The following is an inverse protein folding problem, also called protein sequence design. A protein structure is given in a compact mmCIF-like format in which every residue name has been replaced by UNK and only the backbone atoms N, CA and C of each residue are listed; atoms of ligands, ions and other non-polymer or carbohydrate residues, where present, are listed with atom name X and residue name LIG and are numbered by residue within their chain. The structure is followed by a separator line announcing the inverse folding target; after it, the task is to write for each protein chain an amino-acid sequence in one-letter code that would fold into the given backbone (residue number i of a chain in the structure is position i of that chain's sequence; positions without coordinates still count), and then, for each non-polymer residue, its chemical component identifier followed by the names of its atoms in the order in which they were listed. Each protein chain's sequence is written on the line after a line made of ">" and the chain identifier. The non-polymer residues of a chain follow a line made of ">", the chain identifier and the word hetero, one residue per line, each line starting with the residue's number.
data_IF_343291120169
#
_entry.id   IF_343291120169
#
_cell.length_a   1.000
_cell.length_b   1.000
_cell.length_c   1.000
_cell.angle_alpha   90.00
_cell.angle_beta   90.00
_cell.angle_gamma   90.00
#
_symmetry.space_group_name_H-M   'P 1'
#
loop_
_entity.id
_entity.type
_entity.pdbx_description
1 polymer ?
#
# COMPACT_ATOMS: atom_id res chain seq x y z
N UNK A 1 -31.51 -7.86 5.47
CA UNK A 1 -30.92 -6.41 4.80
C UNK A 1 -29.92 -6.66 3.98
N UNK A 2 -30.53 -5.59 3.14
CA UNK A 2 -29.67 -5.42 1.76
C UNK A 2 -28.70 -4.20 1.82
N UNK A 3 -27.27 -4.77 1.24
CA UNK A 3 -26.64 -3.06 0.92
C UNK A 3 -26.73 -2.52 -0.15
N UNK A 4 -26.85 -1.39 -0.29
CA UNK A 4 -27.14 -0.29 -1.69
C UNK A 4 -25.29 0.65 -1.84
N UNK A 5 -25.31 0.24 -2.82
CA UNK A 5 -23.77 0.96 -3.04
C UNK A 5 -24.15 1.88 -4.64
N UNK A 6 -23.81 2.93 -4.53
CA UNK A 6 -24.20 4.03 -6.02
C UNK A 6 -22.64 3.64 -6.61
N UNK A 7 -22.80 3.29 -7.81
CA UNK A 7 -21.36 3.02 -9.06
C UNK A 7 -21.85 4.06 -10.02
N UNK A 8 -21.75 5.06 -10.36
CA UNK A 8 -22.10 6.33 -11.27
C UNK A 8 -23.61 6.22 -11.02
N UNK A 9 -24.41 6.20 -11.74
CA UNK A 9 -25.57 6.66 -11.67
C UNK A 9 -26.60 5.16 -11.44
N UNK A 10 -25.93 3.84 -11.40
CA UNK A 10 -26.39 2.77 -11.00
C UNK A 10 -26.45 2.34 -9.38
N UNK A 11 -27.14 1.73 -9.05
CA UNK A 11 -27.29 1.36 -8.11
C UNK A 11 -26.98 -0.37 -8.05
N UNK A 12 -25.84 -0.73 -7.13
CA UNK A 12 -25.84 -1.95 -7.50
C UNK A 12 -26.14 -2.62 -5.85
N UNK A 13 -26.71 -3.76 -5.42
CA UNK A 13 -27.40 -4.04 -3.99
C UNK A 13 -27.13 -5.76 -3.47
N UNK A 14 -26.68 -5.92 -2.59
CA UNK A 14 -26.66 -7.35 -2.18
C UNK A 14 -27.90 -7.95 -1.77
N UNK A 15 -27.40 -9.33 -1.78
CA UNK A 15 -29.11 -9.82 -1.71
C UNK A 15 -29.44 -9.76 -0.37
N UNK A 16 -30.88 -10.86 -0.30
CA UNK A 16 -31.54 -9.95 1.13
C UNK A 16 -30.94 -11.16 2.08
N UNK A 17 -30.71 -10.62 2.94
CA UNK A 17 -30.50 -11.30 4.42
C UNK A 17 -30.94 -10.68 5.71
N UNK A 18 -31.20 -11.69 6.77
CA UNK A 18 -31.32 -11.32 8.26
C UNK A 18 -30.16 -10.33 8.50
N UNK A 19 -30.64 -8.95 9.26
CA UNK A 19 -29.71 -8.12 9.88
C UNK A 19 -28.63 -8.74 11.28
N UNK A 20 -27.26 -8.60 10.86
CA UNK A 20 -26.32 -8.78 11.75
C UNK A 20 -26.27 -7.96 12.91
N UNK A 21 -25.47 -8.80 13.97
CA UNK A 21 -24.72 -7.46 14.86
C UNK A 21 -23.81 -6.11 14.55
N UNK A 22 -22.99 -6.88 13.23
CA UNK A 22 -22.63 -6.15 12.51
C UNK A 22 -22.86 -4.90 11.69
N UNK A 23 -23.45 -5.27 11.32
CA UNK A 23 -25.10 -4.61 10.20
C UNK A 23 -25.33 -3.54 10.93
N UNK A 24 -25.65 -3.37 12.27
CA UNK A 24 -26.24 -2.41 13.20
C UNK A 24 -24.77 -1.55 13.58
N UNK A 25 -23.80 -2.06 13.43
CA UNK A 25 -22.45 -1.43 13.55
C UNK A 25 -22.02 -0.51 12.46
N UNK A 26 -22.04 -1.08 11.60
CA UNK A 26 -22.10 -0.63 10.21
C UNK A 26 -23.06 0.81 9.75
N UNK A 27 -24.18 0.90 10.46
CA UNK A 27 -25.10 1.67 10.60
C UNK A 27 -24.79 2.52 11.20
N UNK A 28 -24.17 2.62 12.67
CA UNK A 28 -24.00 3.35 13.96
C UNK A 28 -22.76 4.32 13.15
N UNK A 29 -22.09 3.46 12.78
CA UNK A 29 -20.70 3.50 12.17
C UNK A 29 -20.96 5.24 11.13
N UNK A 30 -21.66 4.87 10.24
CA UNK A 30 -22.47 5.34 8.96
C UNK A 30 -23.13 6.81 9.45
N UNK A 31 -24.00 6.91 10.48
CA UNK A 31 -24.30 7.70 11.14
C UNK A 31 -23.43 8.31 11.93
N UNK A 32 -22.84 8.12 12.66
CA UNK A 32 -22.01 8.97 13.77
C UNK A 32 -20.30 9.69 12.58
N UNK A 33 -20.13 8.88 11.54
CA UNK A 33 -19.38 9.10 10.52
C UNK A 33 -19.41 10.06 9.29
N UNK A 34 -20.30 11.26 9.83
CA UNK A 34 -20.23 12.43 9.07
C UNK A 34 -19.58 13.02 8.81
N UNK A 35 -18.17 12.65 9.10
CA UNK A 35 -17.02 13.35 9.04
C UNK A 35 -15.83 12.36 8.75
N UNK A 36 -16.22 11.76 7.87
CA UNK A 36 -15.32 10.52 7.20
C UNK A 36 -14.22 11.84 6.42
N UNK A 37 -13.12 10.69 6.73
CA UNK A 37 -11.47 11.50 5.71
C UNK A 37 -11.46 11.29 4.26
N UNK A 38 -11.68 12.54 3.73
CA UNK A 38 -11.27 11.73 1.98
C UNK A 38 -10.16 10.80 1.63
N UNK A 39 -10.33 10.34 1.05
CA UNK A 39 -9.01 9.31 0.50
C UNK A 39 -8.40 9.93 -0.46
N UNK A 40 -7.27 10.49 -0.14
CA UNK A 40 -6.64 11.86 -1.15
C UNK A 40 -4.89 11.42 -0.65
N UNK A 41 -3.97 11.72 -1.39
CA UNK A 41 -2.38 11.54 -1.15
C UNK A 41 -2.28 11.98 0.62
N UNK A 42 -3.13 13.33 0.55
CA UNK A 42 -2.70 14.31 1.77
C UNK A 42 -2.95 13.71 2.36
N UNK A 43 -4.40 13.19 2.82
CA UNK A 43 -4.69 12.33 4.22
C UNK A 43 -3.86 11.27 4.45
N UNK A 44 -3.39 10.70 3.66
CA UNK A 44 -2.64 9.13 3.47
C UNK A 44 -1.56 9.93 4.25
N UNK A 45 -0.39 10.50 3.53
CA UNK A 45 0.55 10.76 4.31
C UNK A 45 0.55 11.15 5.30
N UNK A 46 -0.24 12.05 6.02
CA UNK A 46 -0.55 12.72 7.17
C UNK A 46 -0.55 11.55 8.09
N UNK A 47 -1.47 10.60 8.06
CA UNK A 47 -1.43 9.49 8.73
C UNK A 47 -0.78 8.85 9.01
N UNK A 48 0.17 8.17 8.32
CA UNK A 48 1.12 7.26 7.94
C UNK A 48 2.29 7.69 7.90
N UNK A 49 2.78 8.89 7.43
CA UNK A 49 4.07 9.65 7.45
C UNK A 49 4.85 8.84 8.42
N UNK A 50 6.21 8.70 8.37
CA UNK A 50 7.53 8.79 9.19
C UNK A 50 8.16 9.55 9.85
N UNK A 51 8.13 10.62 8.43
CA UNK A 51 9.20 11.49 8.44
C UNK A 51 8.28 13.04 9.37
N UNK A 52 6.94 13.14 9.29
CA UNK A 52 6.38 14.28 9.49
C UNK A 52 6.01 14.01 11.07
N UNK A 53 5.36 12.56 11.34
CA UNK A 53 5.24 12.25 12.92
C UNK A 53 5.72 11.39 13.46
N UNK A 54 6.07 12.43 14.83
CA UNK A 54 7.56 11.63 15.59
C UNK A 54 7.04 10.31 16.01
N UNK A 55 5.44 10.48 16.65
CA UNK A 55 4.90 8.83 16.76
C UNK A 55 4.26 8.40 16.66
N UNK A 56 3.90 8.43 15.10
CA UNK A 56 3.13 7.69 13.82
C UNK A 56 3.28 5.53 13.71
N UNK A 57 2.20 5.39 14.14
CA UNK A 57 1.93 4.10 14.33
C UNK A 57 3.04 3.22 13.12
N UNK A 58 3.36 3.67 12.04
CA UNK A 58 4.18 3.34 11.20
C UNK A 58 5.76 3.50 11.42
N UNK A 59 5.91 4.44 12.07
CA UNK A 59 7.37 4.44 12.74
C UNK A 59 7.81 3.24 13.37
N UNK A 60 6.69 3.11 14.61
CA UNK A 60 6.37 2.14 15.28
C UNK A 60 6.78 0.66 14.79
N UNK A 61 6.14 0.52 13.99
CA UNK A 61 6.15 -0.87 12.94
C UNK A 61 7.42 -0.92 12.70
N UNK A 62 8.22 0.07 11.83
CA UNK A 62 9.25 -0.02 11.09
C UNK A 62 10.65 -0.66 12.43
N UNK A 63 9.85 0.43 14.15
CA UNK A 63 11.19 -0.14 14.63
C UNK A 63 11.02 -1.42 14.96
N UNK A 64 9.91 -2.01 15.27
CA UNK A 64 8.96 -3.77 15.85
C UNK A 64 10.27 -4.41 14.91
N UNK A 65 9.82 -3.84 13.57
CA UNK A 65 10.49 -5.61 12.41
C UNK A 65 11.99 -4.87 12.13
N UNK A 66 12.57 -3.64 12.37
CA UNK A 66 13.88 -3.57 12.68
C UNK A 66 14.38 -4.09 13.73
N UNK A 67 14.07 -4.04 15.19
CA UNK A 67 14.20 -4.97 16.03
C UNK A 67 13.89 -6.66 15.50
N UNK A 68 12.77 -6.90 15.21
CA UNK A 68 13.09 -8.39 14.86
C UNK A 68 14.10 -8.81 13.71
N UNK A 69 14.35 -8.25 12.61
CA UNK A 69 15.21 -8.44 12.08
C UNK A 69 16.98 -8.83 12.87
N UNK A 70 17.12 -7.77 13.99
CA UNK A 70 18.29 -8.02 14.43
C UNK A 70 18.29 -9.14 15.83
N UNK A 71 16.98 -9.28 16.52
CA UNK A 71 17.38 -9.93 17.39
C UNK A 71 16.75 -12.18 17.52
N UNK A 72 15.76 -11.51 16.31
CA UNK A 72 14.68 -12.55 15.84
C UNK A 72 14.82 -13.29 14.48
N UNK A 73 15.11 -13.30 13.66
CA UNK A 73 15.18 -13.25 12.73
C UNK A 73 15.42 -14.76 12.23
N UNK A 74 14.24 -15.11 11.72
CA UNK A 74 14.18 -16.86 11.48
C UNK A 74 14.78 -17.21 10.12
N UNK A 75 14.95 -18.35 9.92
CA UNK A 75 15.60 -18.83 8.51
C UNK A 75 15.15 -18.28 7.37
N UNK A 76 13.74 -18.44 7.20
CA UNK A 76 12.93 -18.09 6.17
C UNK A 76 13.22 -16.75 5.78
N UNK A 77 13.12 -15.93 6.96
CA UNK A 77 13.00 -14.25 7.09
C UNK A 77 14.22 -14.02 6.27
N UNK A 78 15.92 -14.48 6.63
CA UNK A 78 16.95 -14.76 6.40
C UNK A 78 17.41 -14.60 5.16
N UNK A 79 16.39 -15.59 4.60
CA UNK A 79 16.35 -15.89 3.22
C UNK A 79 16.26 -14.92 2.26
N UNK A 80 14.36 -14.05 2.70
CA UNK A 80 14.50 -13.16 2.07
C UNK A 80 14.70 -11.70 1.97
N UNK A 81 15.53 -11.59 3.54
CA UNK A 81 16.69 -10.44 3.66
C UNK A 81 17.73 -10.63 2.59
N UNK A 82 18.17 -11.96 2.78
CA UNK A 82 19.25 -11.79 1.61
C UNK A 82 19.27 -11.97 0.67
N UNK A 83 18.39 -12.35 -0.16
CA UNK A 83 17.69 -12.24 -1.54
C UNK A 83 17.43 -11.04 -1.84
N UNK A 84 16.49 -9.96 -1.18
CA UNK A 84 16.69 -8.61 -1.24
C UNK A 84 17.80 -7.88 -1.28
N UNK A 85 18.82 -7.73 -0.36
CA UNK A 85 19.85 -7.74 -0.01
C UNK A 85 20.85 -7.31 -0.85
N UNK A 86 20.91 -8.71 -1.61
CA UNK A 86 22.01 -8.48 -2.99
C UNK A 86 21.47 -7.46 -4.11
N UNK A 87 20.04 -7.88 -4.36
CA UNK A 87 19.03 -6.88 -5.32
C UNK A 87 19.63 -5.06 -5.18
N UNK A 88 19.47 -5.13 -3.85
CA UNK A 88 19.59 -3.26 -3.25
C UNK A 88 21.08 -3.12 -3.37
N UNK A 89 21.79 -4.00 -3.04
CA UNK A 89 23.33 -4.00 -3.79
C UNK A 89 23.47 -3.34 -4.89
N UNK A 90 23.10 -4.30 -5.89
CA UNK A 90 22.96 -3.76 -7.31
C UNK A 90 22.68 -2.21 -7.53
N UNK A 91 21.82 -2.02 -6.34
CA UNK A 91 20.77 -0.67 -7.04
C UNK A 91 21.74 0.33 -6.53
N UNK A 92 22.55 0.40 -5.61
CA UNK A 92 22.73 1.89 -4.65
C UNK A 92 23.97 2.04 -5.31
N UNK A 93 24.25 2.91 -6.11
CA UNK A 93 25.77 3.15 -6.73
C UNK A 93 26.25 3.79 -5.70
N UNK A 94 27.28 3.75 -4.67
CA UNK A 94 28.14 4.23 -3.76
C UNK A 94 29.15 4.62 -4.59
N UNK A 95 28.86 5.48 -5.43
CA UNK A 95 30.04 6.53 -6.41
C UNK A 95 30.87 7.66 -5.44
N UNK A 96 30.79 7.06 -4.41
CA UNK A 96 32.63 7.47 -3.74
C UNK A 96 32.04 9.04 -2.40
N UNK A 97 31.36 9.32 -2.43
CA UNK A 97 30.84 10.64 -1.53
C UNK A 97 30.57 10.14 -0.54
N UNK A 98 31.22 10.06 0.68
CA UNK A 98 31.31 9.64 2.38
C UNK A 98 30.46 10.50 2.54
N UNK A 99 29.94 11.97 2.29
CA UNK A 99 28.91 12.75 2.84
C UNK A 99 27.58 12.14 2.42
N UNK A 100 27.38 11.53 1.62
CA UNK A 100 25.92 11.07 1.06
C UNK A 100 25.89 9.64 2.18
N UNK A 101 26.39 9.13 2.47
CA UNK A 101 26.46 7.54 3.41
C UNK A 101 26.48 8.30 5.09
N UNK A 102 27.31 9.00 5.09
CA UNK A 102 26.91 9.88 6.35
C UNK A 102 24.97 10.46 6.63
N UNK A 103 25.30 11.16 5.86
CA UNK A 103 23.38 11.50 5.47
C UNK A 103 22.57 10.61 5.73
N UNK A 104 22.90 9.44 4.85
CA UNK A 104 21.70 8.08 4.80
C UNK A 104 21.10 7.82 6.09
N UNK A 105 22.88 7.41 6.77
CA UNK A 105 23.12 6.48 7.91
C UNK A 105 21.95 7.70 9.03
N UNK A 106 22.67 8.97 9.43
CA UNK A 106 22.00 10.02 10.01
C UNK A 106 20.33 9.96 9.76
N UNK A 107 19.91 9.99 9.08
CA UNK A 107 18.39 9.84 8.63
C UNK A 107 17.83 8.66 9.02
N UNK A 108 18.29 7.45 9.02
CA UNK A 108 18.07 6.11 9.14
C UNK A 108 18.17 5.75 11.06
N UNK A 109 18.97 6.28 11.60
CA UNK A 109 19.44 6.82 13.28
C UNK A 109 18.52 7.47 13.87
N UNK A 110 17.62 7.92 13.12
CA UNK A 110 16.75 9.24 13.83
C UNK A 110 15.72 8.36 13.88
N UNK A 111 15.54 8.01 12.13
CA UNK A 111 14.03 7.18 12.68
C UNK A 111 14.11 5.90 13.53
N UNK A 112 14.99 5.61 13.45
CA UNK A 112 15.12 3.53 14.34
C UNK A 112 15.45 4.30 15.80
N UNK A 113 15.70 5.45 16.03
CA UNK A 113 16.75 5.83 17.45
C UNK A 113 17.73 4.79 17.71
N UNK A 114 18.32 4.58 16.70
CA UNK A 114 19.71 3.63 17.30
C UNK A 114 20.81 3.78 16.27
N UNK A 115 22.08 3.52 16.87
CA UNK A 115 23.07 3.90 15.52
C UNK A 115 23.13 3.10 14.58
N UNK A 116 23.58 3.38 13.69
CA UNK A 116 23.28 3.00 12.32
C UNK A 116 24.87 3.45 11.35
N UNK A 117 25.75 2.50 11.71
CA UNK A 117 26.91 3.17 11.12
C UNK A 117 28.21 2.06 10.25
N UNK A 118 27.08 1.33 10.15
CA UNK A 118 27.63 -0.07 8.89
C UNK A 118 26.94 -0.28 8.07
N UNK A 119 27.47 -0.84 6.62
CA UNK A 119 26.14 -1.51 5.65
C UNK A 119 25.28 -2.66 5.92
N UNK A 120 25.38 -3.15 6.76
CA UNK A 120 24.47 -4.16 7.52
C UNK A 120 23.63 -3.57 8.39
N UNK A 121 23.88 -2.80 9.33
CA UNK A 121 22.59 -2.28 10.03
C UNK A 121 22.23 -0.98 9.41
N UNK A 122 22.36 -0.54 8.12
CA UNK A 122 21.84 0.41 7.22
C UNK A 122 20.91 -0.33 6.40
N UNK A 123 21.27 -1.80 5.72
CA UNK A 123 20.34 -2.43 5.14
C UNK A 123 19.02 -3.09 5.93
N UNK A 124 19.59 -3.77 7.11
CA UNK A 124 18.24 -4.00 7.36
C UNK A 124 17.20 -3.01 8.35
N UNK A 125 17.54 -2.01 8.13
CA UNK A 125 17.26 -0.38 8.63
C UNK A 125 16.02 0.32 7.59
N UNK A 126 16.79 0.01 6.17
CA UNK A 126 15.77 -0.06 4.98
C UNK A 126 14.64 -1.02 4.70
N UNK A 127 15.17 -2.30 4.47
CA UNK A 127 14.22 -3.75 4.87
C UNK A 127 13.45 -3.51 5.16
N UNK A 128 13.27 -3.41 6.93
CA UNK A 128 12.00 -2.74 7.69
C UNK A 128 11.48 -2.04 7.48
N UNK A 129 12.02 -0.42 6.75
CA UNK A 129 11.24 0.79 5.86
C UNK A 129 10.28 0.05 5.04
N UNK A 130 10.63 -0.33 3.91
CA UNK A 130 10.31 -1.07 2.93
C UNK A 130 9.13 -2.41 2.74
N UNK A 131 9.53 -2.86 3.94
CA UNK A 131 8.48 -3.79 4.67
C UNK A 131 7.34 -2.99 5.51
N UNK A 132 7.55 -2.18 6.23
CA UNK A 132 6.57 -1.19 6.37
C UNK A 132 5.54 -0.38 5.31
N UNK A 133 6.06 0.28 4.59
CA UNK A 133 5.58 0.52 3.17
C UNK A 133 4.90 -0.47 2.45
N UNK A 134 5.74 -1.94 2.33
CA UNK A 134 4.69 -2.60 2.07
C UNK A 134 3.76 -2.85 2.59
N UNK A 135 3.27 -3.11 3.61
CA UNK A 135 1.90 -3.79 4.71
C UNK A 135 0.98 -2.77 4.70
N UNK A 136 1.24 -1.18 4.57
CA UNK A 136 0.55 -0.38 4.43
C UNK A 136 -0.20 -0.32 3.32
N UNK A 137 0.29 -0.33 2.12
CA UNK A 137 -0.14 -0.64 0.41
C UNK A 137 -1.38 -1.66 0.23
N UNK A 138 -0.18 -2.93 1.09
CA UNK A 138 -0.72 -3.99 1.17
C UNK A 138 -2.97 -4.00 1.67
N UNK A 139 -2.87 -3.15 3.06
CA UNK A 139 -3.60 -3.25 4.00
C UNK A 139 -4.55 -2.08 3.22
N UNK A 140 -4.27 -0.96 2.35
CA UNK A 140 -4.85 -0.49 0.90
C UNK A 140 -5.69 -0.88 0.18
N UNK A 141 -4.76 -2.13 -0.37
CA UNK A 141 -5.51 -2.57 -1.51
C UNK A 141 -6.52 -4.04 -0.91
N UNK A 142 -6.35 -4.38 0.14
CA UNK A 142 -7.16 -5.15 0.85
C UNK A 142 -8.67 -4.32 1.12
N UNK A 143 -8.89 -2.95 1.60
CA UNK A 143 -9.34 -2.15 1.70
C UNK A 143 -10.09 -1.70 0.61
N UNK A 144 -9.59 -1.26 -0.33
CA UNK A 144 -10.54 -1.30 -1.43
C UNK A 144 -11.07 -2.39 -2.33
N UNK A 145 -10.66 -3.45 -2.73
CA UNK A 145 -10.35 -4.78 -2.67
C UNK A 145 -12.26 -5.06 -1.92
N UNK A 146 -12.05 -5.14 -0.85
CA UNK A 146 -13.12 -5.46 -0.06
C UNK A 146 -14.31 -4.93 0.17
N UNK A 147 -14.39 -3.27 -0.51
CA UNK A 147 -15.21 -1.96 -1.06
C UNK A 147 -16.18 -2.29 -2.30
N UNK A 148 -15.03 -3.09 -3.11
CA UNK A 148 -15.60 -3.60 -4.54
C UNK A 148 -16.30 -4.85 -4.53
N UNK A 149 -15.91 -5.81 -3.71
CA UNK A 149 -16.37 -6.81 -3.68
C UNK A 149 -17.65 -7.42 -2.93
N UNK A 150 -18.67 -7.28 -2.90
CA UNK A 150 -20.03 -7.84 -2.99
C UNK A 150 -20.36 -9.28 -2.44
N UNK A 151 -19.30 -10.05 -2.81
CA UNK A 151 -19.66 -11.20 -2.42
C UNK A 151 -19.57 -11.55 -0.71
N UNK A 152 -20.54 -11.86 -0.07
CA UNK A 152 -20.80 -11.69 1.47
C UNK A 152 -20.11 -13.15 2.26
N UNK A 153 -19.25 -13.87 1.56
CA UNK A 153 -18.47 -14.77 1.93
C UNK A 153 -17.16 -14.45 2.17
N UNK A 154 -16.06 -13.34 1.37
CA UNK A 154 -15.21 -12.52 1.37
C UNK A 154 -14.67 -11.34 2.34
N UNK A 155 -15.89 -11.25 3.37
CA UNK A 155 -15.47 -9.64 4.19
C UNK A 155 -14.44 -10.14 5.20
N UNK A 156 -13.50 -10.73 4.99
CA UNK A 156 -12.38 -11.06 5.67
C UNK A 156 -11.77 -9.42 6.03
N UNK A 157 -11.35 -8.73 5.74
CA UNK A 157 -10.89 -7.28 6.25
C UNK A 157 -11.72 -6.31 6.64
N UNK A 158 -12.93 -6.24 6.71
CA UNK A 158 -14.07 -5.65 7.35
C UNK A 158 -13.62 -6.06 8.70
N UNK A 159 -13.10 -7.50 9.36
CA UNK A 159 -13.82 -7.19 11.40
C UNK A 159 -12.23 -7.55 11.41
N UNK A 160 -11.03 -7.39 10.56
CA UNK A 160 -9.75 -7.66 10.75
C UNK A 160 -9.39 -7.02 11.85
N UNK A 161 -10.37 -5.83 12.52
CA UNK A 161 -9.30 -5.06 13.64
C UNK A 161 -9.62 -5.88 15.20
N UNK A 162 -11.33 -6.43 15.18
CA UNK A 162 -11.57 -7.26 15.75
C UNK A 162 -11.35 -8.98 16.35
N UNK A 163 -10.61 -9.46 15.07
CA UNK A 163 -10.26 -10.50 15.08
C UNK A 163 -9.32 -10.79 16.36
N UNK A 164 -9.15 -12.09 16.38
CA UNK A 164 -8.46 -12.73 17.56
C UNK A 164 -6.88 -12.67 16.74
N UNK A 165 -5.54 -12.63 17.60
CA UNK A 165 -4.64 -12.64 17.24
C UNK A 165 -4.55 -13.64 16.20
N UNK A 166 -4.28 -14.84 16.52
CA UNK A 166 -4.59 -16.61 15.51
C UNK A 166 -5.13 -16.44 14.58
N UNK A 167 -6.38 -16.03 14.32
CA UNK A 167 -7.10 -15.48 13.41
C UNK A 167 -6.42 -14.34 12.23
N UNK A 168 -6.25 -12.94 13.10
CA UNK A 168 -5.25 -11.91 12.13
C UNK A 168 -4.14 -12.53 11.30
N UNK A 169 -2.95 -13.48 12.25
CA UNK A 169 -2.11 -13.99 11.50
C UNK A 169 -2.38 -14.42 10.33
N UNK A 170 -3.04 -15.32 10.22
CA UNK A 170 -3.50 -16.42 9.14
C UNK A 170 -4.17 -15.24 8.24
N UNK A 171 -4.78 -14.60 8.41
CA UNK A 171 -5.73 -13.06 7.31
C UNK A 171 -3.91 -12.45 6.61
N UNK A 172 -3.18 -12.31 7.38
CA UNK A 172 -1.64 -11.91 7.11
C UNK A 172 -0.95 -12.79 6.13
N UNK A 173 -1.39 -14.28 6.77
CA UNK A 173 -0.13 -15.15 5.69
C UNK A 173 -1.14 -15.35 4.22
N UNK A 174 -2.55 -15.55 4.71
CA UNK A 174 -3.36 -15.39 3.23
C UNK A 174 -2.81 -14.51 2.22
N UNK A 175 -2.98 -12.88 3.00
CA UNK A 175 -2.64 -11.86 2.21
C UNK A 175 -1.59 -12.40 1.61
N UNK A 176 -0.28 -12.25 2.09
CA UNK A 176 0.77 -12.52 1.81
C UNK A 176 1.02 -13.94 0.30
N UNK A 177 0.44 -14.70 0.69
CA UNK A 177 0.27 -15.69 -0.03
C UNK A 177 -0.54 -15.64 -1.52
N UNK A 178 -1.04 -14.36 -1.61
CA UNK A 178 -2.07 -14.06 -2.54
C UNK A 178 -3.57 -14.57 -2.66
N UNK A 179 -3.80 -15.47 -1.39
CA UNK A 179 -4.68 -16.35 -1.09
C UNK A 179 -6.43 -15.41 -1.46
N UNK A 180 -6.14 -14.24 -0.52
CA UNK A 180 -7.51 -13.62 -0.46
C UNK A 180 -7.65 -12.49 -1.45
N UNK A 181 -6.51 -12.21 -2.56
CA UNK A 181 -7.22 -11.44 -3.91
C UNK A 181 -7.20 -12.71 -4.86
N UNK A 182 -6.87 -13.83 -5.01
CA UNK A 182 -7.24 -14.96 -5.49
C UNK A 182 -8.82 -15.11 -5.73
N UNK A 183 -9.19 -14.73 -4.61
CA UNK A 183 -10.68 -15.56 -4.36
C UNK A 183 -11.77 -14.39 -4.27
N UNK A 184 -10.71 -13.70 -5.07
CA UNK A 184 -11.79 -12.22 -5.50
C UNK A 184 -11.93 -11.98 -7.47
N UNK A 185 -11.01 -12.91 -7.63
CA UNK A 185 -10.57 -13.09 -9.06
C UNK A 185 -9.02 -12.13 -9.36
N UNK A 186 -8.73 -11.48 -8.74
CA UNK A 186 -7.33 -10.74 -9.07
C UNK A 186 -6.44 -11.80 -8.66
N UNK A 187 -5.61 -11.90 -9.75
CA UNK A 187 -4.33 -13.17 -10.27
C UNK A 187 -2.99 -12.20 -10.19
N UNK A 188 -2.30 -13.46 -9.37
CA UNK A 188 -0.95 -12.87 -9.70
C UNK A 188 -0.52 -11.40 -9.12
N UNK A 189 -1.43 -11.07 -7.90
CA UNK A 189 -1.16 -10.00 -6.75
C UNK A 189 -0.45 -10.29 -5.70
N UNK A 190 0.64 -10.01 -5.57
CA UNK A 190 1.06 -9.77 -3.80
C UNK A 190 1.72 -11.49 -3.98
N UNK A 191 2.25 -12.06 -4.79
CA UNK A 191 2.90 -13.73 -4.35
C UNK A 191 3.97 -13.74 -4.42
N UNK A 192 4.35 -13.85 -2.59
CA UNK A 192 5.56 -14.14 -2.92
C UNK A 192 6.72 -13.24 -2.79
N UNK A 193 6.62 -12.04 -2.50
CA UNK A 193 7.54 -10.80 -2.45
C UNK A 193 8.15 -11.13 -1.01
N UNK A 194 9.80 -10.10 -0.79
CA UNK A 194 10.41 -10.30 0.07
C UNK A 194 9.83 -9.57 1.31
N UNK A 195 8.81 -9.07 1.38
CA UNK A 195 8.23 -7.84 2.56
C UNK A 195 7.34 -9.01 3.40
N UNK A 196 7.13 -10.33 2.56
CA UNK A 196 6.33 -11.45 3.48
C UNK A 196 6.28 -11.93 4.57
N UNK A 197 7.91 -11.54 4.98
CA UNK A 197 8.44 -12.28 6.30
C UNK A 197 7.76 -11.88 7.77
N UNK A 198 7.02 -10.66 7.82
CA UNK A 198 6.72 -10.60 9.34
C UNK A 198 5.16 -11.51 9.43
N UNK A 199 4.55 -11.71 8.39
CA UNK A 199 3.22 -12.41 8.36
C UNK A 199 3.85 -13.83 8.86
N UNK A 200 4.97 -14.77 9.26
CA UNK A 200 5.72 -15.92 9.29
C UNK A 200 5.04 -15.97 10.82
N UNK A 201 5.09 -17.11 11.39
CA UNK A 201 4.01 -17.29 12.52
C UNK A 201 5.00 -16.85 14.11
N UNK A 202 6.43 -17.06 13.87
CA UNK A 202 7.45 -16.75 14.81
C UNK A 202 7.58 -15.59 14.67
N UNK A 203 7.69 -14.77 13.61
CA UNK A 203 8.08 -13.14 13.75
C UNK A 203 6.69 -12.05 13.54
N UNK A 204 5.40 -12.97 13.45
CA UNK A 204 4.18 -12.27 13.76
C UNK A 204 3.80 -11.91 15.13
N UNK A 205 4.14 -11.01 15.81
CA UNK A 205 4.24 -10.56 17.41
C UNK A 205 3.00 -9.88 17.74
N UNK A 206 2.50 -9.61 19.03
CA UNK A 206 1.43 -9.14 19.30
C UNK A 206 1.48 -7.52 19.72
N UNK A 207 2.60 -6.88 19.81
CA UNK A 207 3.06 -5.79 19.59
C UNK A 207 3.45 -5.44 18.66
N UNK A 208 3.42 -5.87 17.51
CA UNK A 208 3.62 -5.83 15.56
C UNK A 208 2.30 -5.76 15.43
N UNK A 209 1.36 -6.67 16.45
CA UNK A 209 -0.53 -6.59 15.80
C UNK A 209 -0.98 -5.48 16.54
N UNK A 210 -0.67 -5.05 17.37
CA UNK A 210 -1.14 -4.09 18.25
C UNK A 210 -1.27 -2.63 17.29
N UNK A 211 -0.13 -2.65 16.25
CA UNK A 211 0.49 -1.20 16.18
C UNK A 211 -0.37 -1.63 14.64
N UNK A 212 -0.39 -2.40 13.78
CA UNK A 212 -0.73 -2.67 12.44
C UNK A 212 -2.58 -2.95 12.54
N UNK A 213 -3.00 -3.02 13.90
CA UNK A 213 -4.47 -2.51 14.38
C UNK A 213 -5.37 -1.14 14.22
N UNK A 214 -3.84 -0.09 14.45
CA UNK A 214 -3.94 1.31 14.66
C UNK A 214 -3.76 2.00 12.94
N UNK A 215 -3.11 1.00 12.23
CA UNK A 215 -3.71 1.29 10.95
C UNK A 215 -4.99 1.08 10.26
N UNK A 216 -5.04 -0.08 10.50
CA UNK A 216 -6.39 -0.62 10.01
C UNK A 216 -7.34 0.11 10.65
N UNK A 217 -7.63 0.39 12.03
CA UNK A 217 -8.48 1.92 12.44
C UNK A 217 -8.88 2.92 11.70
N UNK A 218 -7.08 3.50 11.02
CA UNK A 218 -7.40 4.69 10.75
C UNK A 218 -7.60 4.55 9.11
N UNK A 219 -7.30 3.59 8.71
CA UNK A 219 -8.07 3.03 7.30
C UNK A 219 -9.31 3.70 7.20
N UNK A 220 -9.94 2.46 8.19
CA UNK A 220 -11.67 2.68 8.68
C UNK A 220 -12.51 4.38 8.30
N UNK A 221 -11.13 5.18 8.99
CA UNK A 221 -11.70 6.46 9.41
C UNK A 221 -12.01 7.34 7.68
N UNK A 222 -11.59 6.45 6.82
CA UNK A 222 -11.81 7.24 5.35
C UNK A 222 -12.99 6.51 4.62
N UNK A 223 -13.68 8.00 4.11
CA UNK A 223 -14.76 7.37 3.31
C UNK A 223 -14.60 6.11 2.35
N UNK A 224 -15.60 5.61 2.38
CA UNK A 224 -16.01 4.83 0.86
C UNK A 224 -15.66 5.42 -0.29
N UNK A 225 -14.75 5.23 -1.08
CA UNK A 225 -14.35 5.60 -2.69
C UNK A 225 -15.83 6.27 -3.07
N UNK A 226 -15.84 7.67 -2.89
CA UNK A 226 -17.31 8.25 -3.83
C UNK A 226 -16.97 8.31 -5.27
N UNK A 227 -16.48 7.46 -6.00
CA UNK A 227 -16.70 7.10 -7.33
C UNK A 227 -17.24 8.11 -8.17
N UNK A 228 -18.08 8.69 -7.62
CA UNK A 228 -18.94 9.96 -7.86
C UNK A 228 -18.48 11.18 -8.35
N UNK A 229 -17.32 11.35 -7.89
CA UNK A 229 -16.52 12.45 -8.13
C UNK A 229 -15.85 11.97 -10.27
N UNK A 230 -15.92 13.01 -10.89
CA UNK A 230 -15.05 13.04 -11.78
C UNK A 230 -14.07 12.32 -12.08
N UNK A 231 -13.88 10.96 -12.57
CA UNK A 231 -12.32 10.33 -12.28
C UNK A 231 -11.57 11.15 -12.34
N UNK A 232 -10.54 11.05 -11.30
CA UNK A 232 -9.19 11.39 -11.67
C UNK A 232 -8.43 10.83 -10.29
N UNK A 233 -8.08 9.71 -11.25
CA UNK A 233 -6.82 9.29 -10.31
C UNK A 233 -5.41 10.09 -10.36
N UNK A 234 -5.16 9.92 -8.55
CA UNK A 234 -3.94 10.27 -7.88
C UNK A 234 -3.05 9.36 -7.71
N UNK A 235 -1.69 9.58 -7.65
CA UNK A 235 -0.75 8.91 -7.49
C UNK A 235 -0.52 8.43 -5.56
N UNK A 236 -1.12 8.25 -5.12
CA UNK A 236 -1.37 7.58 -3.93
C UNK A 236 0.17 7.20 -2.88
N UNK A 237 0.38 6.10 -3.99
CA UNK A 237 1.21 5.34 -3.53
C UNK A 237 2.82 6.21 -3.61
N UNK A 238 3.08 7.07 -4.70
CA UNK A 238 4.22 7.80 -4.93
C UNK A 238 4.44 8.96 -3.28
N UNK A 239 3.45 9.07 -2.90
CA UNK A 239 3.50 10.14 -1.95
C UNK A 239 3.80 9.66 -0.38
N UNK A 240 2.82 8.80 -0.28
CA UNK A 240 3.05 7.83 0.75
C UNK A 240 4.51 6.95 0.68
N UNK A 241 4.92 6.73 -0.35
CA UNK A 241 6.68 5.87 -0.32
C UNK A 241 7.59 7.37 -0.02
N UNK A 242 7.65 8.52 -0.59
CA UNK A 242 8.66 10.04 -0.46
C UNK A 242 8.02 10.05 1.01
N UNK A 243 7.10 9.82 1.98
CA UNK A 243 6.86 10.21 3.40
C UNK A 243 7.92 9.18 4.10
N UNK A 244 8.03 8.04 3.47
CA UNK A 244 8.33 6.51 4.53
C UNK A 244 9.85 6.57 4.26
N UNK A 245 10.39 6.67 2.82
CA UNK A 245 12.06 6.39 2.48
C UNK A 245 12.57 7.82 2.55
N UNK A 246 13.66 7.54 3.43
CA UNK A 246 14.19 9.50 3.03
C UNK A 246 14.25 9.90 1.45
N UNK A 247 14.86 10.87 1.60
CA UNK A 247 15.01 11.44 -0.07
C UNK A 247 16.51 10.92 -0.11
N UNK A 248 17.92 11.11 1.44
CA UNK A 248 19.16 10.71 0.80
C UNK A 248 18.99 9.21 0.73
N UNK A 249 18.59 8.16 1.06
CA UNK A 249 18.55 6.66 0.18
C UNK A 249 17.49 6.52 -0.95
N UNK A 250 16.49 6.82 -1.03
CA UNK A 250 15.78 7.29 -2.85
C UNK A 250 16.62 7.74 -3.94
N UNK A 251 17.38 9.14 -3.48
CA UNK A 251 18.52 9.70 -4.28
C UNK A 251 20.25 8.00 -4.80
N UNK A 252 20.33 7.75 -3.43
CA UNK A 252 21.09 7.03 -3.67
C UNK A 252 20.68 5.68 -4.57
N UNK A 253 19.85 5.36 -4.48
CA UNK A 253 19.10 4.20 -5.12
C UNK A 253 18.61 4.77 -6.75
N UNK A 254 19.22 6.16 -7.19
CA UNK A 254 18.21 6.51 -8.37
C UNK A 254 17.02 6.67 -8.68
N UNK A 255 16.23 6.87 -7.30
CA UNK A 255 14.71 6.41 -7.55
C UNK A 255 14.15 8.44 -7.31
N UNK A 256 14.17 8.55 -8.80
CA UNK A 256 13.90 10.29 -9.33
C UNK A 256 12.01 9.69 -9.84
N UNK A 257 11.08 10.23 -9.13
CA UNK A 257 9.79 10.32 -9.68
C UNK A 257 9.34 10.99 -11.03
N UNK A 258 8.70 10.90 -11.83
CA UNK A 258 8.14 11.57 -13.19
C UNK A 258 7.39 12.33 -11.98
N UNK A 259 7.69 13.94 -12.59
CA UNK A 259 6.36 14.89 -12.21
C UNK A 259 5.35 14.16 -13.65
N UNK A 260 3.74 14.78 -13.10
CA UNK A 260 2.68 14.15 -13.65
C UNK A 260 2.44 15.18 -15.24
N UNK A 261 2.92 16.22 -15.09
CA UNK A 261 2.96 17.24 -16.32
C UNK A 261 3.63 16.35 -17.37
N UNK A 262 5.12 15.83 -16.90
CA UNK A 262 5.74 15.53 -18.24
C UNK A 262 5.29 13.69 -18.44
N UNK A 263 4.83 13.06 -17.47
CA UNK A 263 4.03 11.88 -18.00
C UNK A 263 2.59 12.55 -18.90
N UNK A 264 2.00 12.74 -18.87
CA UNK A 264 1.04 13.30 -19.13
C UNK A 264 1.46 14.04 -21.02
N UNK A 265 2.60 15.06 -21.29
CA UNK A 265 3.19 15.26 -22.45
C UNK A 265 3.54 13.87 -23.52
N UNK A 266 4.39 12.92 -22.39
CA UNK A 266 4.70 11.93 -23.39
C UNK A 266 3.40 10.97 -23.46
N UNK A 267 2.60 10.48 -22.83
CA UNK A 267 1.51 9.95 -23.23
C UNK A 267 0.24 10.67 -24.10
N UNK A 268 0.41 11.75 -24.09
CA UNK A 268 -0.32 12.78 -25.37
C UNK A 268 0.65 12.73 -26.93
N UNK A 269 1.89 12.97 -26.43
CA UNK A 269 2.26 12.84 -28.05
C UNK A 269 2.57 11.20 -28.76
N UNK A 270 2.50 10.12 -27.60
CA UNK A 270 2.59 8.98 -27.94
C UNK A 270 0.96 8.49 -28.47
N UNK A 271 0.28 8.67 -27.85
CA UNK A 271 -1.60 8.38 -28.42
C UNK A 271 -1.67 9.43 -29.99
N UNK A 272 -0.96 10.50 -30.13
CA UNK A 272 -0.99 11.25 -31.24
C UNK A 272 -0.75 10.27 -32.65
N UNK A 273 0.38 9.37 -31.84
CA UNK A 273 1.18 8.86 -33.28
C UNK A 273 0.27 7.39 -33.41
N UNK A 274 -0.85 6.91 -32.75
CA UNK A 274 -1.12 5.58 -33.05
C UNK A 274 -2.55 5.67 -33.96
N UNK A 275 -2.30 5.06 -34.99
CA UNK A 275 -3.21 4.86 -36.05
C UNK A 275 -4.41 3.73 -35.90
N UNK A 276 -3.94 2.82 -35.03
CA UNK A 276 -4.91 1.69 -34.96
C UNK A 276 -5.71 1.80 -33.33
N UNK A 277 -7.24 1.66 -33.72
CA UNK A 277 -7.87 1.99 -32.73
C UNK A 277 -7.33 0.53 -31.68
N UNK A 278 -7.56 -0.71 -31.83
CA UNK A 278 -7.17 -1.96 -30.68
C UNK A 278 -5.60 -1.86 -30.61
N UNK A 279 -5.29 -0.79 -30.06
CA UNK A 279 -3.99 -0.78 -29.14
C UNK A 279 -3.51 -1.19 -27.83
N UNK A 280 -2.06 -1.90 -27.34
CA UNK A 280 -2.01 -1.99 -26.12
C UNK A 280 -1.21 -1.37 -25.56
N UNK A 281 -0.76 -1.27 -24.37
CA UNK A 281 0.17 -0.79 -23.59
C UNK A 281 1.10 -1.38 -22.58
N UNK A 282 2.34 -1.20 -22.69
CA UNK A 282 3.08 -1.73 -21.44
C UNK A 282 4.19 -0.46 -21.02
N UNK A 283 4.04 -0.30 -19.90
CA UNK A 283 4.95 0.27 -19.16
C UNK A 283 6.14 -0.73 -17.88
N UNK A 284 7.08 -0.67 -18.79
CA UNK A 284 8.17 -1.87 -18.13
C UNK A 284 8.87 -1.74 -17.16
N UNK A 285 8.66 -0.13 -16.21
CA UNK A 285 9.20 0.11 -15.56
C UNK A 285 8.67 1.36 -14.41
N UNK A 286 7.52 0.75 -14.20
CA UNK A 286 6.08 1.58 -13.88
C UNK A 286 6.15 2.23 -12.43
N UNK A 287 6.99 1.98 -11.67
CA UNK A 287 7.32 2.56 -10.10
C UNK A 287 5.69 2.54 -9.43
N UNK A 288 5.48 4.05 -9.26
CA UNK A 288 4.03 4.06 -8.58
C UNK A 288 3.09 4.20 -9.42
N UNK A 289 3.29 3.79 -10.89
CA UNK A 289 2.18 3.96 -12.12
C UNK A 289 1.65 5.54 -12.88
N UNK A 290 2.81 6.24 -12.46
CA UNK A 290 2.47 7.32 -12.98
C UNK A 290 1.82 7.71 -14.37
N UNK A 291 2.60 6.98 -15.31
CA UNK A 291 2.48 6.55 -16.67
C UNK A 291 1.24 5.83 -17.17
N UNK A 292 0.86 5.01 -16.61
CA UNK A 292 -0.42 3.91 -16.07
C UNK A 292 -1.84 5.00 -16.11
N UNK A 293 -1.52 5.73 -15.12
CA UNK A 293 -2.17 6.94 -14.40
C UNK A 293 -2.76 7.79 -15.63
N UNK A 294 -1.64 8.15 -16.24
CA UNK A 294 -1.64 9.35 -17.01
C UNK A 294 -2.67 8.78 -18.50
N UNK A 295 -2.32 7.55 -18.65
CA UNK A 295 -2.94 6.50 -20.11
C UNK A 295 -4.68 6.86 -19.69
N UNK A 296 -4.61 5.97 -18.69
CA UNK A 296 -5.65 5.89 -17.87
C UNK A 296 -6.74 7.30 -17.91
N UNK A 297 -6.36 8.69 -17.56
CA UNK A 297 -7.24 9.84 -17.41
C UNK A 297 -7.06 9.71 -19.00
N UNK A 298 -6.58 9.87 -20.28
CA UNK A 298 -6.50 10.09 -21.15
C UNK A 298 -7.54 9.12 -21.88
N UNK A 299 -7.84 7.82 -21.52
CA UNK A 299 -8.21 6.98 -22.39
C UNK A 299 -10.01 6.75 -21.79
N UNK A 300 -9.86 7.29 -20.46
CA UNK A 300 -11.56 7.47 -20.10
C UNK A 300 -11.77 8.71 -20.09
N UNK A 301 -10.71 9.80 -19.89
CA UNK A 301 -11.36 11.32 -20.16
C UNK A 301 -12.77 11.83 -19.27
N UNK A 302 -13.77 11.98 -20.05
CA UNK A 302 -14.41 12.59 -19.83
C UNK A 302 -16.04 11.68 -20.04
N UNK A 303 -15.30 10.21 -20.10
CA UNK A 303 -16.43 9.25 -20.43
C UNK A 303 -17.14 8.72 -19.35
N UNK A 304 -18.20 8.52 -19.18
CA UNK A 304 -18.71 7.51 -17.73
C UNK A 304 -18.22 6.41 -17.84
N UNK A 305 -17.28 6.33 -16.95
CA UNK A 305 -17.04 4.44 -16.65
C UNK A 305 -17.95 3.36 -16.88
N UNK A 306 -19.64 3.66 -16.45
CA UNK A 306 -20.25 2.53 -16.84
C UNK A 306 -20.55 2.27 -18.51
N UNK A 307 -19.90 3.73 -19.13
CA UNK A 307 -20.19 3.32 -20.91
C UNK A 307 -19.31 2.36 -21.02
N UNK A 308 -18.14 1.86 -20.08
CA UNK A 308 -16.99 1.06 -21.00
C UNK A 308 -17.48 -0.18 -21.00
N UNK A 309 -17.21 -0.99 -22.19
CA UNK A 309 -17.32 -2.24 -22.38
C UNK A 309 -16.47 -2.81 -22.02
N UNK A 310 -16.58 -4.23 -21.34
CA UNK A 310 -15.53 -5.20 -21.12
C UNK A 310 -14.69 -5.42 -21.71
N UNK A 311 -14.96 -5.25 -23.55
CA UNK A 311 -13.58 -5.58 -24.43
C UNK A 311 -12.49 -5.22 -24.27
#
# INVERSE_FOLDING_TARGET
>A
MAYFQFVGDTIRYSSLRSMSVDDIDRIIKAILNNQSKKFDPSNIVKDFSISQNSDSCSKTIARILHQQLNENITEKSSMLYSEWKELMHLSVEDNGKGNDIAKRREDLSSIFNSVIDDTESEYKALFALQTTYAIIVKLIACKVVDKLNFNEETHEYHDLASLTFDKTQKFFQNMEDGYSYNSMGIRNFLEGDFFSWYADSSQFSEDFWNNVKEIIQKLDDYSSFSFNVKYNPEDIFKDLYMSIIPQSIRHSMGEYFTPEWLADSVITEALTSIDNPKWSAIDPCCGSGIFIIALIKKVVGDVNLNDLSEE
#
